data_IF_230803123251
#
_entry.id   IF_230803123251
#
_cell.length_a   1.000
_cell.length_b   1.000
_cell.length_c   1.000
_cell.angle_alpha   90.00
_cell.angle_beta   90.00
_cell.angle_gamma   90.00
#
_symmetry.space_group_name_H-M   'P 1'
#
loop_
_entity.id
_entity.type
_entity.pdbx_description
1 polymer ?
#
# COMPACT_ATOMS: atom_id res chain seq x y z
N UNK A 1 -5.54 24.31 -25.94
CA UNK A 1 -4.63 24.79 -24.51
C UNK A 1 -4.45 22.93 -23.87
N UNK A 2 -3.11 22.29 -23.66
CA UNK A 2 -3.18 21.65 -22.97
C UNK A 2 -3.90 21.83 -22.03
N UNK A 3 -5.12 21.08 -21.22
CA UNK A 3 -5.64 21.41 -20.02
C UNK A 3 -4.29 20.85 -19.33
N UNK A 4 -4.24 21.90 -18.24
CA UNK A 4 -3.08 21.81 -17.06
C UNK A 4 -3.36 20.38 -16.27
N UNK A 5 -2.57 19.11 -16.30
CA UNK A 5 -3.28 17.96 -15.37
C UNK A 5 -2.99 18.89 -13.93
N UNK A 6 -4.28 18.12 -13.30
CA UNK A 6 -4.30 18.38 -11.85
C UNK A 6 -4.04 17.58 -10.90
N UNK A 7 -3.07 18.47 -9.85
CA UNK A 7 -2.19 17.52 -8.97
C UNK A 7 -2.95 17.18 -7.84
N UNK A 8 -3.29 15.89 -7.74
CA UNK A 8 -4.15 15.39 -6.52
C UNK A 8 -3.31 14.83 -4.93
N UNK A 9 -3.42 15.23 -3.75
CA UNK A 9 -2.48 14.76 -3.40
C UNK A 9 -4.01 14.09 -2.06
N UNK A 10 -3.81 12.84 -1.58
CA UNK A 10 -4.74 12.25 -0.48
C UNK A 10 -3.81 12.07 0.87
N UNK A 11 -4.45 12.31 1.47
CA UNK A 11 -3.93 12.12 3.16
C UNK A 11 -4.85 10.97 3.96
N UNK A 12 -4.43 9.74 4.41
CA UNK A 12 -5.11 9.30 5.11
C UNK A 12 -4.69 7.93 5.33
N UNK A 13 -5.81 6.92 5.55
CA UNK A 13 -5.51 5.52 5.78
C UNK A 13 -6.38 4.50 6.36
N UNK A 14 -6.72 3.32 6.71
CA UNK A 14 -7.16 2.50 6.62
C UNK A 14 -7.67 1.81 5.70
N UNK A 15 -9.62 1.20 5.43
CA UNK A 15 -10.04 0.95 4.11
C UNK A 15 -10.83 2.06 3.68
N UNK A 16 -11.23 3.30 3.74
CA UNK A 16 -11.77 4.41 3.06
C UNK A 16 -10.25 5.02 2.24
N UNK A 17 -9.44 5.16 2.18
CA UNK A 17 -8.32 5.86 1.33
C UNK A 17 -8.14 4.99 -0.05
N UNK A 18 -8.17 3.57 -0.18
CA UNK A 18 -7.62 3.01 -1.13
C UNK A 18 -9.12 3.08 -2.18
N UNK A 19 -10.68 3.42 -1.29
CA UNK A 19 -12.16 3.67 -1.97
C UNK A 19 -11.48 4.94 -2.92
N UNK A 20 -11.22 6.05 -2.14
CA UNK A 20 -10.98 7.59 -2.77
C UNK A 20 -9.95 7.37 -3.83
N UNK A 21 -9.30 6.45 -3.76
CA UNK A 21 -7.75 6.59 -4.73
C UNK A 21 -8.51 5.88 -5.95
N UNK A 22 -9.05 4.30 -6.01
CA UNK A 22 -10.16 4.13 -7.07
C UNK A 22 -11.00 5.21 -7.66
N UNK A 23 -11.78 5.78 -6.76
CA UNK A 23 -12.88 6.61 -7.33
C UNK A 23 -12.08 7.80 -8.00
N UNK A 24 -10.93 8.49 -7.73
CA UNK A 24 -9.97 9.10 -8.74
C UNK A 24 -9.80 8.81 -9.92
N UNK A 25 -8.87 7.66 -9.98
CA UNK A 25 -8.43 7.02 -10.94
C UNK A 25 -9.64 6.63 -12.34
N UNK A 26 -10.57 6.78 -11.71
CA UNK A 26 -11.84 6.21 -12.48
C UNK A 26 -12.35 7.51 -12.94
N UNK A 27 -12.43 8.16 -11.97
CA UNK A 27 -12.98 9.81 -12.87
C UNK A 27 -11.64 10.22 -13.72
N UNK A 28 -10.45 9.65 -14.26
CA UNK A 28 -9.66 10.08 -14.98
C UNK A 28 -8.62 10.72 -14.73
N UNK A 29 -8.44 10.74 -13.30
CA UNK A 29 -7.35 12.10 -12.23
C UNK A 29 -6.43 10.90 -12.60
N UNK A 30 -4.86 11.18 -12.74
CA UNK A 30 -3.45 10.31 -13.32
C UNK A 30 -2.43 11.25 -12.35
N UNK A 31 -2.24 11.89 -12.15
CA UNK A 31 -1.31 12.47 -11.00
C UNK A 31 -1.58 12.71 -9.50
N UNK A 32 -1.91 11.76 -9.19
CA UNK A 32 -2.43 11.47 -7.78
C UNK A 32 -1.14 10.98 -7.00
N UNK A 33 -0.80 11.69 -5.95
CA UNK A 33 -0.06 11.20 -4.75
C UNK A 33 -1.04 11.11 -3.64
N UNK A 34 -0.20 9.82 -2.80
CA UNK A 34 -0.67 9.51 -1.75
C UNK A 34 -0.12 9.40 0.05
N UNK A 35 -0.50 9.97 0.68
CA UNK A 35 -0.19 10.23 1.86
C UNK A 35 -0.77 9.34 2.75
N UNK A 36 0.34 7.87 3.52
CA UNK A 36 -0.85 7.23 4.52
C UNK A 36 0.16 7.28 5.59
N UNK A 37 -0.91 6.94 6.38
CA UNK A 37 -0.79 6.75 8.15
C UNK A 37 0.07 5.86 8.26
N UNK A 38 0.76 6.01 9.19
CA UNK A 38 1.55 4.62 9.05
C UNK A 38 2.05 3.82 10.85
N UNK A 39 0.84 4.60 11.71
CA UNK A 39 1.39 4.49 13.43
C UNK A 39 0.18 3.42 13.65
N UNK A 40 -0.77 2.90 12.67
CA UNK A 40 -1.74 2.26 13.27
C UNK A 40 -1.18 0.65 14.22
N UNK A 41 -1.70 1.12 15.38
CA UNK A 41 -1.03 0.34 16.05
C UNK A 41 -2.70 -1.11 15.98
N UNK A 42 -3.53 -1.35 15.58
CA UNK A 42 -4.36 -2.39 15.54
C UNK A 42 -4.34 -3.40 14.80
N UNK A 43 -4.16 -4.57 15.68
CA UNK A 43 -4.30 -5.45 14.55
C UNK A 43 -3.08 -6.64 14.05
N UNK A 44 -3.11 -7.00 13.02
CA UNK A 44 -1.57 -8.12 12.76
C UNK A 44 -0.43 -6.67 13.22
N UNK A 45 -0.45 -5.55 12.42
CA UNK A 45 0.53 -5.04 12.59
C UNK A 45 0.91 -4.70 13.92
N UNK A 46 0.42 -4.75 14.59
CA UNK A 46 0.48 -3.99 16.48
C UNK A 46 0.77 -5.78 16.92
N UNK A 47 0.45 -7.01 16.40
CA UNK A 47 1.74 -8.40 16.92
C UNK A 47 3.09 -8.06 16.21
N UNK A 48 3.00 -7.33 15.03
CA UNK A 48 4.73 -7.90 14.39
C UNK A 48 5.17 -6.50 15.18
N UNK A 49 4.51 -5.62 15.59
CA UNK A 49 5.76 -4.55 16.35
C UNK A 49 5.71 -4.83 17.75
N UNK A 50 5.04 -5.78 18.58
CA UNK A 50 5.47 -6.19 19.72
C UNK A 50 7.02 -7.29 19.36
N UNK A 51 6.52 -8.00 18.52
CA UNK A 51 7.75 -8.77 18.43
C UNK A 51 8.79 -8.67 17.52
N UNK A 52 9.15 -7.27 17.25
CA UNK A 52 10.47 -6.73 16.55
C UNK A 52 10.58 -5.44 17.29
N UNK A 53 10.24 -5.56 18.65
CA UNK A 53 11.04 -4.22 19.41
C UNK A 53 10.69 -3.26 18.99
N UNK A 54 9.47 -2.47 18.63
CA UNK A 54 8.93 -1.35 17.83
C UNK A 54 9.46 -0.70 16.72
N UNK A 55 10.92 -1.63 16.02
CA UNK A 55 11.30 -1.12 15.42
C UNK A 55 10.29 -0.99 13.73
N UNK A 56 9.63 -1.49 13.94
CA UNK A 56 8.81 -1.61 12.18
C UNK A 56 7.44 -0.98 12.30
N UNK A 57 7.37 0.07 11.27
CA UNK A 57 6.16 0.96 10.64
C UNK A 57 5.20 0.27 9.99
N UNK A 58 3.91 0.47 10.66
CA UNK A 58 2.60 0.04 10.08
C UNK A 58 2.34 0.20 8.84
N UNK A 59 3.18 -1.28 8.21
CA UNK A 59 2.48 -0.73 6.61
C UNK A 59 1.25 -1.37 5.45
N UNK A 60 0.66 -2.00 6.49
CA UNK A 60 -0.34 -2.62 6.15
C UNK A 60 -1.32 -1.35 5.49
N UNK A 61 -1.85 0.14 5.75
CA UNK A 61 -2.26 0.87 5.46
C UNK A 61 -1.69 1.32 4.02
N UNK A 62 -0.04 1.58 4.33
CA UNK A 62 0.69 1.90 3.28
C UNK A 62 0.37 0.92 2.07
N UNK A 63 0.49 -0.61 2.03
CA UNK A 63 0.54 -1.61 1.18
C UNK A 63 -0.77 -1.60 0.47
N UNK A 64 -1.66 -1.21 1.05
CA UNK A 64 -3.39 -1.35 0.95
C UNK A 64 -3.15 0.22 0.05
N UNK A 65 -2.57 0.66 0.12
CA UNK A 65 -3.20 2.39 -0.66
C UNK A 65 -1.99 1.97 -1.78
N UNK A 66 -0.83 2.30 -2.06
CA UNK A 66 -0.11 1.33 -2.83
C UNK A 66 -0.71 0.91 -3.90
N UNK A 67 -1.64 -0.35 -3.88
CA UNK A 67 -2.23 -1.17 -4.85
C UNK A 67 -3.47 -0.36 -5.17
N UNK A 68 -3.76 0.17 -4.76
CA UNK A 68 -5.06 1.20 -4.92
C UNK A 68 -5.04 2.14 -6.22
N UNK A 69 -3.59 2.61 -5.99
CA UNK A 69 -3.22 3.32 -7.07
C UNK A 69 -3.00 2.52 -8.69
N UNK A 70 -2.56 1.66 -8.49
CA UNK A 70 -2.91 0.63 -10.00
C UNK A 70 -4.66 0.35 -10.41
N UNK A 71 -4.66 1.44 -11.64
CA UNK A 71 -5.93 1.94 -12.50
C UNK A 71 -7.05 0.78 -12.80
N UNK A 72 -8.11 0.89 -12.12
CA UNK A 72 -9.24 -0.30 -12.05
C UNK A 72 -8.86 -1.15 -13.03
N UNK A 73 -8.94 -0.82 -14.47
CA UNK A 73 -8.81 -1.02 -16.04
C UNK A 73 -7.76 -1.91 -16.17
N UNK A 74 -6.57 -1.85 -15.00
CA UNK A 74 -5.12 -2.61 -15.41
C UNK A 74 -5.48 -3.97 -14.37
N UNK A 75 -6.25 -3.77 -13.87
CA UNK A 75 -6.42 -5.02 -12.54
C UNK A 75 -6.88 -6.10 -13.01
N UNK A 76 -7.41 -6.36 -14.43
CA UNK A 76 -7.62 -7.52 -14.64
C UNK A 76 -6.48 -8.39 -15.74
N UNK A 77 -5.76 -7.23 -15.74
CA UNK A 77 -4.17 -8.01 -16.47
C UNK A 77 -3.81 -9.09 -15.25
N UNK A 78 -4.00 -10.49 -16.32
CA UNK A 78 -3.02 -11.50 -15.44
C UNK A 78 -2.18 -11.44 -14.30
N UNK A 79 -1.28 -10.80 -14.80
CA UNK A 79 0.51 -10.57 -14.26
C UNK A 79 0.02 -9.36 -13.18
N UNK A 80 -0.65 -8.54 -13.19
CA UNK A 80 -1.18 -7.29 -12.34
C UNK A 80 -2.28 -8.08 -11.28
N UNK A 81 -2.86 -8.53 -11.61
CA UNK A 81 -3.92 -9.71 -11.08
C UNK A 81 -2.75 -10.71 -9.88
N UNK A 82 -2.13 -11.18 -10.44
CA UNK A 82 -1.15 -12.32 -9.26
C UNK A 82 -0.30 -12.04 -8.60
N UNK A 83 0.42 -10.41 -9.12
CA UNK A 83 0.56 -9.49 -7.99
C UNK A 83 -0.31 -8.92 -6.90
N UNK A 84 -1.11 -8.40 -7.24
CA UNK A 84 -2.20 -8.58 -5.97
C UNK A 84 -2.83 -9.60 -5.42
N UNK A 85 -2.66 -10.56 -5.97
CA UNK A 85 -3.36 -11.90 -5.16
C UNK A 85 -1.62 -11.86 -4.63
N UNK A 86 -0.88 -12.01 -4.25
CA UNK A 86 0.77 -11.98 -3.78
C UNK A 86 0.80 -11.07 -2.80
N UNK A 87 0.69 -9.97 -2.94
CA UNK A 87 0.74 -8.87 -2.15
C UNK A 87 -0.64 -8.65 -0.85
N UNK A 88 -1.53 -9.08 -1.13
CA UNK A 88 -2.53 -9.33 -0.23
C UNK A 88 -3.43 -10.49 0.63
N UNK A 89 -2.46 -11.61 -0.01
CA UNK A 89 -2.15 -12.84 0.37
C UNK A 89 -1.86 -12.75 2.16
N UNK A 90 -2.86 -13.75 3.13
CA UNK A 90 -2.65 -13.94 4.15
C UNK A 90 -1.80 -15.57 4.20
N UNK A 91 -1.45 -16.23 4.66
CA UNK A 91 -1.09 -17.94 4.50
C UNK A 91 -2.43 -18.33 6.48
N UNK A 92 -2.32 -19.37 6.41
CA UNK A 92 -3.16 -20.18 7.78
C UNK A 92 -2.11 -19.85 8.63
N UNK A 93 -0.77 -19.09 9.05
CA UNK A 93 -0.23 -19.18 10.43
C UNK A 93 -0.51 -17.55 10.33
N UNK A 94 -1.16 -16.97 9.49
CA UNK A 94 -1.45 -15.33 9.88
C UNK A 94 -0.48 -14.01 9.42
N UNK A 95 0.39 -14.61 8.33
CA UNK A 95 1.09 -14.23 7.88
C UNK A 95 1.23 -13.75 6.54
N UNK A 96 1.24 -12.35 6.54
CA UNK A 96 0.69 -11.60 5.01
C UNK A 96 2.23 -11.54 4.04
N UNK A 97 1.97 -12.07 3.00
CA UNK A 97 3.27 -12.10 1.98
C UNK A 97 3.79 -11.21 1.30
N UNK A 98 2.53 -9.98 1.45
CA UNK A 98 2.96 -8.84 1.11
C UNK A 98 3.89 -7.95 1.80
N UNK A 99 3.56 -8.11 3.34
CA UNK A 99 4.57 -7.59 4.21
C UNK A 99 5.93 -8.56 4.64
N UNK A 100 6.13 -9.44 4.27
CA UNK A 100 7.24 -10.35 4.23
C UNK A 100 8.22 -9.52 3.09
N UNK A 101 7.46 -9.23 1.64
CA UNK A 101 7.58 -9.12 0.95
C UNK A 101 8.67 -7.41 1.40
N UNK A 102 7.89 -6.33 1.85
CA UNK A 102 8.71 -4.99 2.09
C UNK A 102 8.84 -5.01 3.15
N UNK A 103 9.37 -5.96 3.96
CA UNK A 103 10.31 -5.48 5.62
C UNK A 103 11.46 -6.35 4.63
N UNK A 104 11.43 -7.33 4.08
CA UNK A 104 12.82 -7.94 3.36
C UNK A 104 13.75 -7.13 2.69
N UNK A 105 12.70 -5.99 1.44
CA UNK A 105 13.04 -5.14 0.96
C UNK A 105 13.92 -4.14 1.71
N UNK A 106 13.63 -3.62 3.00
CA UNK A 106 13.59 -2.48 3.84
C UNK A 106 14.73 -3.22 4.55
N UNK A 107 14.79 -4.27 4.79
CA UNK A 107 16.06 -5.07 4.83
C UNK A 107 17.39 -4.78 4.10
N UNK A 108 17.43 -5.16 3.03
CA UNK A 108 18.17 -5.39 1.66
C UNK A 108 18.43 -3.87 1.49
N UNK A 109 17.62 -2.83 1.54
CA UNK A 109 17.91 -1.42 1.95
C UNK A 109 18.47 -0.48 3.15
N UNK A 110 18.57 -1.41 4.06
CA UNK A 110 19.54 -1.07 4.95
C UNK A 110 18.48 -0.33 6.03
N UNK A 111 17.51 -0.69 5.91
CA UNK A 111 16.12 0.48 6.58
C UNK A 111 15.92 1.71 6.18
N UNK A 112 16.21 1.73 4.67
CA UNK A 112 16.27 3.15 4.21
C UNK A 112 14.48 2.79 3.73
N UNK A 113 13.74 3.37 4.32
CA UNK A 113 12.30 3.41 4.30
C UNK A 113 11.99 3.98 2.47
N UNK A 114 12.43 4.97 1.85
CA UNK A 114 12.38 5.58 1.05
C UNK A 114 12.77 5.04 -0.09
N UNK A 115 13.86 4.47 -0.07
CA UNK A 115 14.60 3.30 -1.10
C UNK A 115 13.55 1.53 -1.40
N UNK A 116 12.72 1.81 -0.41
CA UNK A 116 11.95 0.70 -0.83
C UNK A 116 10.54 0.69 -1.73
#
# INVERSE_FOLDING_TARGET
MPKKSIKIVTLGGGTGAPIIIKALLLAGFNNISAITASMDSGGKTGLVRSDERDRIIAIGDLLRTLISLIHPKDRQKPNIKALIDLLDYTDGRNRNLGYTLYYSLLEKYQNDFLAV
#
